data_IF_009714440060
#
_entry.id   IF_009714440060
#
_cell.length_a   1.000
_cell.length_b   1.000
_cell.length_c   1.000
_cell.angle_alpha   90.00
_cell.angle_beta   90.00
_cell.angle_gamma   90.00
#
_symmetry.space_group_name_H-M   'P 1'
#
loop_
_entity.id
_entity.type
_entity.pdbx_description
1 polymer ?
#
# COMPACT_ATOMS: atom_id res chain seq x y z
N UNK A 1 -35.85 -10.13 -28.34
CA UNK A 1 -35.51 -9.24 -27.60
C UNK A 1 -35.21 -9.14 -25.72
N UNK A 2 -36.36 -9.31 -25.32
CA UNK A 2 -36.60 -9.97 -23.47
C UNK A 2 -35.41 -11.03 -23.76
N UNK A 3 -35.09 -12.04 -23.72
CA UNK A 3 -34.69 -13.64 -23.77
C UNK A 3 -32.92 -13.06 -23.84
N UNK A 4 -32.83 -12.05 -24.64
CA UNK A 4 -31.43 -11.94 -25.08
C UNK A 4 -30.64 -11.52 -24.10
N UNK A 5 -31.65 -10.04 -23.33
CA UNK A 5 -31.62 -9.41 -22.53
C UNK A 5 -31.25 -10.02 -21.41
N UNK A 6 -32.23 -10.78 -20.63
CA UNK A 6 -31.99 -11.64 -19.54
C UNK A 6 -30.79 -12.65 -19.76
N UNK A 7 -30.03 -13.11 -20.94
CA UNK A 7 -28.89 -13.82 -20.34
C UNK A 7 -27.81 -12.90 -20.83
N UNK A 8 -27.93 -11.77 -20.94
CA UNK A 8 -26.82 -11.01 -21.10
C UNK A 8 -26.45 -10.22 -19.60
N UNK A 9 -27.49 -10.17 -19.03
CA UNK A 9 -27.46 -9.43 -17.51
C UNK A 9 -27.13 -10.47 -16.84
N UNK A 10 -27.50 -12.26 -17.17
CA UNK A 10 -26.96 -12.74 -15.74
C UNK A 10 -25.56 -13.17 -16.22
N UNK A 11 -25.16 -13.23 -17.54
CA UNK A 11 -23.35 -13.52 -17.66
C UNK A 11 -22.79 -12.20 -17.51
N UNK A 12 -23.30 -10.91 -17.05
CA UNK A 12 -22.61 -10.33 -16.51
C UNK A 12 -22.70 -9.94 -15.23
N UNK A 13 -23.87 -10.61 -14.08
CA UNK A 13 -23.74 -10.70 -12.71
C UNK A 13 -22.62 -11.96 -12.54
N UNK A 14 -22.60 -13.16 -12.59
CA UNK A 14 -22.05 -14.35 -12.64
C UNK A 14 -20.03 -13.69 -12.67
N UNK A 15 -19.92 -12.87 -14.12
CA UNK A 15 -18.52 -12.02 -14.33
C UNK A 15 -18.36 -11.03 -13.40
N UNK A 16 -19.21 -10.64 -12.79
CA UNK A 16 -18.83 -9.36 -12.04
C UNK A 16 -18.30 -10.50 -10.66
N UNK A 17 -19.47 -11.13 -9.91
CA UNK A 17 -19.46 -12.07 -8.99
C UNK A 17 -17.93 -12.75 -8.40
N UNK A 18 -17.30 -13.33 -9.88
CA UNK A 18 -16.69 -14.40 -10.03
C UNK A 18 -15.05 -13.18 -10.02
N UNK A 19 -15.14 -12.00 -10.77
CA UNK A 19 -14.09 -10.99 -10.58
C UNK A 19 -13.77 -10.42 -8.92
N UNK A 20 -15.26 -10.25 -8.28
CA UNK A 20 -15.06 -9.92 -6.95
C UNK A 20 -14.49 -10.90 -6.02
N UNK A 21 -14.51 -12.36 -6.39
CA UNK A 21 -13.81 -13.07 -5.70
C UNK A 21 -11.94 -13.67 -6.45
N UNK A 22 -11.96 -13.56 -7.50
CA UNK A 22 -10.42 -13.62 -7.71
C UNK A 22 -9.75 -12.05 -7.22
N UNK A 23 -10.35 -10.80 -7.38
CA UNK A 23 -9.68 -9.52 -6.48
C UNK A 23 -9.69 -10.06 -4.94
N UNK A 24 -10.59 -10.43 -4.24
CA UNK A 24 -10.14 -10.96 -2.73
C UNK A 24 -8.84 -12.27 -2.75
N UNK A 25 -8.83 -12.91 -3.49
CA UNK A 25 -7.67 -14.18 -3.95
C UNK A 25 -6.78 -13.10 -4.05
N UNK A 26 -6.36 -12.37 -5.12
CA UNK A 26 -5.12 -11.68 -5.16
C UNK A 26 -4.51 -10.77 -4.28
N UNK A 27 -5.74 -10.43 -3.76
CA UNK A 27 -5.31 -9.45 -2.70
C UNK A 27 -4.81 -10.25 -1.27
N UNK A 28 -5.22 -11.47 -1.08
CA UNK A 28 -4.43 -12.49 -0.16
C UNK A 28 -3.12 -12.29 -0.26
N UNK A 29 -3.05 -12.93 -1.95
CA UNK A 29 -1.75 -13.49 -2.00
C UNK A 29 -0.84 -12.23 -2.19
N UNK A 30 -1.09 -11.14 -2.71
CA UNK A 30 -0.20 -10.12 -2.70
C UNK A 30 -0.15 -9.57 -1.38
N UNK A 31 -0.46 -9.70 -0.45
CA UNK A 31 -1.01 -9.06 0.83
C UNK A 31 0.24 -10.11 1.69
N UNK A 32 -0.34 -11.48 1.58
CA UNK A 32 1.13 -12.34 1.80
C UNK A 32 2.11 -12.54 1.84
N UNK A 33 2.67 -11.93 0.34
CA UNK A 33 3.74 -12.11 -0.30
C UNK A 33 4.45 -10.56 0.50
N UNK A 34 4.03 -9.60 0.57
CA UNK A 34 4.56 -8.47 1.37
C UNK A 34 4.59 -8.55 2.86
N UNK A 35 4.17 -9.40 3.14
CA UNK A 35 4.36 -9.98 4.88
C UNK A 35 3.67 -9.21 5.89
N UNK A 36 2.37 -9.26 4.86
CA UNK A 36 0.75 -8.68 5.57
C UNK A 36 0.24 -9.45 6.28
N UNK A 37 -0.93 -9.47 7.00
CA UNK A 37 -2.08 -10.92 7.19
C UNK A 37 -2.95 -10.90 6.02
N UNK A 38 -2.26 -12.42 5.06
CA UNK A 38 -3.20 -12.29 4.25
C UNK A 38 -4.78 -12.66 4.90
N UNK A 39 -4.89 -13.35 5.61
CA UNK A 39 -6.45 -13.72 6.27
C UNK A 39 -7.17 -12.35 6.19
N UNK A 40 -6.78 -11.30 6.57
CA UNK A 40 -7.20 -9.80 7.11
C UNK A 40 -7.53 -9.33 5.30
N UNK A 41 -6.31 -9.19 4.73
CA UNK A 41 -6.94 -9.04 3.12
C UNK A 41 -7.64 -9.48 2.22
N UNK A 42 -7.88 -11.18 2.53
CA UNK A 42 -8.59 -11.67 1.84
C UNK A 42 -10.04 -11.07 2.46
N UNK A 43 -10.50 -11.17 3.47
CA UNK A 43 -11.63 -10.33 4.11
C UNK A 43 -11.89 -9.22 3.50
N UNK A 44 -11.29 -8.49 3.50
CA UNK A 44 -11.36 -6.86 3.04
C UNK A 44 -11.54 -7.06 1.07
N UNK A 45 -10.89 -8.09 0.51
CA UNK A 45 -11.07 -8.33 -0.58
C UNK A 45 -12.35 -8.79 -0.80
N UNK A 46 -12.95 -9.77 0.12
CA UNK A 46 -14.57 -10.36 0.04
C UNK A 46 -15.72 -8.76 -0.01
N UNK A 47 -15.28 -8.14 1.12
CA UNK A 47 -16.22 -7.21 1.29
C UNK A 47 -16.03 -5.79 0.60
N UNK A 48 -14.91 -5.47 -0.18
CA UNK A 48 -14.33 -4.36 -0.96
C UNK A 48 -14.31 -4.85 -2.93
N UNK A 49 -14.15 -6.14 -2.54
CA UNK A 49 -13.91 -6.42 -3.79
C UNK A 49 -12.52 -5.62 -5.01
N UNK A 50 -12.13 -5.31 -5.92
CA UNK A 50 -11.27 -4.19 -6.45
C UNK A 50 -10.41 -3.55 -5.95
N UNK A 51 -11.14 -2.67 -4.54
CA UNK A 51 -10.96 -1.76 -4.10
C UNK A 51 -9.93 -2.23 -3.15
N UNK A 52 -9.89 -3.36 -2.27
CA UNK A 52 -8.93 -4.02 -1.37
C UNK A 52 -7.50 -4.22 -2.36
N UNK A 53 -8.14 -4.96 -3.56
CA UNK A 53 -6.59 -5.15 -4.44
C UNK A 53 -5.80 -3.73 -5.10
N UNK A 54 -6.62 -2.83 -5.29
CA UNK A 54 -5.68 -1.86 -5.40
C UNK A 54 -4.79 -1.20 -3.90
N UNK A 55 -5.66 -1.30 -2.90
CA UNK A 55 -4.58 -0.72 -1.95
C UNK A 55 -3.98 -1.84 -1.56
N UNK A 56 -3.78 -2.90 -1.78
CA UNK A 56 -2.84 -4.24 -1.45
C UNK A 56 -1.51 -4.17 -2.31
N UNK A 57 -2.11 -3.82 -3.57
CA UNK A 57 -0.90 -3.41 -4.63
C UNK A 57 -0.31 -2.16 -4.14
N UNK A 58 -0.42 -0.67 -4.08
CA UNK A 58 -0.18 0.00 -3.51
C UNK A 58 0.94 -0.01 -1.95
N UNK A 59 0.62 -0.89 -1.59
CA UNK A 59 1.34 -1.01 -0.21
C UNK A 59 2.92 -1.86 -0.51
N UNK A 60 3.47 -0.80 0.14
CA UNK A 60 4.93 -0.87 0.17
C UNK A 60 5.62 -1.90 0.74
N UNK A 61 6.58 -2.77 0.28
CA UNK A 61 6.86 -3.84 1.16
C UNK A 61 7.37 -4.15 2.29
N UNK A 62 7.90 -4.84 3.30
CA UNK A 62 8.33 -4.53 4.19
C UNK A 62 9.61 -4.19 4.20
N UNK A 63 10.23 -4.66 3.38
CA UNK A 63 11.82 -4.46 3.05
C UNK A 63 12.05 -2.81 2.69
N UNK A 64 10.80 -2.57 2.01
CA UNK A 64 11.28 -1.56 1.37
C UNK A 64 11.01 -0.07 2.70
N UNK A 65 9.75 -0.55 3.87
CA UNK A 65 10.12 0.09 4.43
C UNK A 65 10.93 0.40 6.12
N UNK A 66 11.82 -0.52 5.78
CA UNK A 66 12.92 -0.79 6.53
C UNK A 66 13.91 0.47 5.95
N UNK A 67 13.83 0.46 4.50
CA UNK A 67 14.91 1.03 3.72
C UNK A 67 14.27 2.29 4.25
N UNK A 68 13.50 3.17 3.97
CA UNK A 68 12.84 4.08 3.87
C UNK A 68 13.05 4.80 5.02
N UNK A 69 12.85 3.89 6.26
CA UNK A 69 13.06 4.43 7.98
C UNK A 69 14.77 4.45 8.06
N UNK A 70 15.86 3.79 7.39
CA UNK A 70 16.92 3.72 7.36
C UNK A 70 17.38 5.49 6.63
N UNK A 71 16.85 5.43 5.53
CA UNK A 71 16.82 6.72 4.91
C UNK A 71 16.97 7.75 5.68
N UNK A 72 15.50 7.79 6.09
CA UNK A 72 15.27 8.95 7.00
C UNK A 72 16.49 8.83 8.19
N UNK A 73 16.92 8.34 9.07
CA UNK A 73 17.83 8.09 9.85
C UNK A 73 18.83 8.56 9.44
N UNK A 74 19.36 8.24 8.25
CA UNK A 74 20.91 8.77 7.79
C UNK A 74 20.84 10.17 7.57
N UNK A 75 19.60 10.57 7.06
CA UNK A 75 19.39 11.87 6.77
C UNK A 75 19.51 13.18 7.55
N UNK A 76 18.74 12.63 8.65
CA UNK A 76 18.40 13.33 10.16
C UNK A 76 20.01 13.48 10.61
N UNK A 77 20.64 12.48 10.35
CA UNK A 77 22.11 12.01 11.24
C UNK A 77 23.14 13.43 10.75
N UNK A 78 23.20 13.10 9.09
CA UNK A 78 23.53 13.98 7.91
C UNK A 78 23.57 15.36 8.37
N UNK A 79 22.03 15.78 8.68
CA UNK A 79 21.60 17.26 8.83
C UNK A 79 21.95 17.78 10.22
N UNK A 80 22.26 16.88 11.36
CA UNK A 80 22.16 16.98 12.66
C UNK A 80 24.03 17.49 12.28
N UNK A 81 24.51 16.92 11.81
CA UNK A 81 26.14 17.03 11.45
C UNK A 81 26.39 18.17 10.74
N UNK A 82 26.05 18.93 9.85
CA UNK A 82 25.60 20.08 9.25
C UNK A 82 25.45 21.46 9.71
N UNK A 83 24.53 21.05 11.56
CA UNK A 83 24.26 22.64 12.29
C UNK A 83 25.56 22.40 12.91
N UNK A 84 26.67 21.41 13.05
CA UNK A 84 27.77 21.43 14.27
C UNK A 84 28.72 22.59 13.69
N UNK A 85 28.77 22.23 12.27
CA UNK A 85 30.01 23.27 11.55
C UNK A 85 29.44 25.16 11.71
N UNK A 86 28.45 25.31 11.64
CA UNK A 86 27.25 26.73 11.72
C UNK A 86 27.43 27.12 13.25
N UNK A 87 27.22 26.26 13.85
CA UNK A 87 27.17 27.29 15.43
C UNK A 87 29.11 27.17 16.15
N UNK A 88 29.72 26.60 15.42
CA UNK A 88 31.18 26.94 16.54
C UNK A 88 31.90 27.96 15.26
N UNK A 89 31.11 28.80 14.30
CA UNK A 89 31.44 29.99 13.95
C UNK A 89 30.65 31.20 13.91
N UNK A 90 29.87 31.60 14.52
CA UNK A 90 29.10 32.05 15.47
C UNK A 90 29.09 33.18 16.74
N UNK A 91 30.34 33.90 16.83
CA UNK A 91 30.50 34.37 17.85
C UNK A 91 29.14 35.38 18.10
N UNK A 92 28.50 34.76 19.23
CA UNK A 92 27.64 35.11 19.45
C UNK A 92 27.73 36.86 20.52
N UNK A 93 28.18 37.99 19.60
CA UNK A 93 27.86 39.02 20.45
C UNK A 93 26.19 39.11 20.97
N UNK A 94 26.25 39.07 22.33
CA UNK A 94 25.28 39.83 23.20
C UNK A 94 25.07 40.48 23.73
N UNK A 95 24.92 41.90 22.85
CA UNK A 95 24.79 43.85 23.35
C UNK A 95 23.84 43.54 24.40
#
# INVERSE_FOLDING_TARGET
MAVLAFLLTSIWAILLVASWFVSAFLAHHIANAKGACGACWFLWGVVLGPLALLATIGMPDFLTRREIVQLRYAIQDAAAQQREPTLAGEPIYVD
#
